data_IF_015744791274
#
_entry.id   IF_015744791274
#
_cell.length_a   1.000
_cell.length_b   1.000
_cell.length_c   1.000
_cell.angle_alpha   90.00
_cell.angle_beta   90.00
_cell.angle_gamma   90.00
#
_symmetry.space_group_name_H-M   'P 1'
#
loop_
_entity.id
_entity.type
_entity.pdbx_description
1 polymer ?
#
# COMPACT_ATOMS: atom_id res chain seq x y z
N UNK A 1 9.96 10.59 9.25
CA UNK A 1 9.07 10.49 8.25
C UNK A 1 8.14 9.60 9.13
N UNK A 2 6.89 9.66 8.90
CA UNK A 2 5.58 9.38 9.93
C UNK A 2 5.03 8.16 9.23
N UNK A 3 5.33 7.04 9.01
CA UNK A 3 4.01 5.89 8.03
C UNK A 3 3.33 5.51 8.51
N UNK A 4 2.04 5.06 7.60
CA UNK A 4 0.84 4.46 7.94
C UNK A 4 0.92 3.52 6.87
N UNK A 5 0.63 2.41 7.69
CA UNK A 5 1.07 0.96 6.85
C UNK A 5 -0.94 0.20 6.92
N UNK A 6 -0.87 0.41 5.66
CA UNK A 6 -2.85 -0.53 5.63
C UNK A 6 -2.32 -1.44 4.93
N UNK A 7 -3.22 -2.50 6.01
CA UNK A 7 -3.01 -3.81 5.42
C UNK A 7 -5.11 -4.34 5.24
N UNK A 8 -5.15 -5.38 3.89
CA UNK A 8 -6.14 -5.31 4.00
C UNK A 8 -6.41 -7.04 3.55
N UNK A 9 -6.06 -8.47 4.64
CA UNK A 9 -6.58 -9.69 4.29
C UNK A 9 -7.02 -10.37 5.33
N UNK A 10 -8.09 -10.97 4.85
CA UNK A 10 -9.42 -11.34 6.22
C UNK A 10 -8.38 -12.50 6.91
N UNK A 11 -7.49 -13.27 6.26
CA UNK A 11 -6.85 -14.32 7.14
C UNK A 11 -5.36 -13.77 7.80
N UNK A 12 -5.32 -14.39 9.09
CA UNK A 12 -4.06 -14.18 9.84
C UNK A 12 -3.39 -14.78 9.06
N UNK A 13 -2.96 -16.00 9.22
CA UNK A 13 -1.94 -17.10 8.24
C UNK A 13 -1.89 -16.76 6.85
N UNK A 14 -1.46 -15.77 6.22
CA UNK A 14 -1.60 -15.66 5.02
C UNK A 14 -0.30 -14.87 4.51
N UNK A 15 0.33 -15.34 3.39
CA UNK A 15 1.52 -14.47 2.95
C UNK A 15 1.54 -12.94 2.92
N UNK A 16 0.02 -12.27 2.72
CA UNK A 16 0.30 -10.91 2.82
C UNK A 16 0.39 -10.48 4.33
N UNK A 17 -0.30 -10.94 5.45
CA UNK A 17 0.46 -11.15 7.09
C UNK A 17 2.23 -11.13 7.18
N UNK A 18 2.39 -12.22 6.59
CA UNK A 18 3.80 -12.28 6.69
C UNK A 18 4.24 -11.03 5.78
N UNK A 19 3.98 -10.48 4.78
CA UNK A 19 4.49 -9.20 4.37
C UNK A 19 4.20 -7.79 5.24
N UNK A 20 3.03 -8.25 6.16
CA UNK A 20 2.69 -7.04 6.81
C UNK A 20 4.10 -6.71 7.62
N UNK A 21 3.93 -8.27 8.58
CA UNK A 21 5.58 -8.50 9.65
C UNK A 21 6.54 -8.00 9.12
N UNK A 22 6.43 -8.98 7.86
CA UNK A 22 8.46 -7.98 7.90
C UNK A 22 8.29 -6.58 7.25
N UNK A 23 7.34 -5.80 6.39
CA UNK A 23 7.03 -4.26 6.74
C UNK A 23 7.44 -3.24 8.18
N UNK A 24 6.85 -4.16 8.85
CA UNK A 24 7.05 -4.02 10.49
C UNK A 24 8.38 -3.76 10.84
N UNK A 25 8.62 -5.15 11.21
CA UNK A 25 9.95 -5.55 11.29
C UNK A 25 11.33 -4.49 11.01
N UNK A 26 11.38 -3.99 9.12
CA UNK A 26 11.99 -3.20 8.47
C UNK A 26 11.83 -1.82 9.13
N UNK A 27 10.56 -1.55 9.59
CA UNK A 27 10.48 0.15 9.70
C UNK A 27 10.61 -0.23 11.59
N UNK A 28 10.63 -0.73 12.24
CA UNK A 28 11.40 -0.91 13.86
C UNK A 28 12.74 -0.93 13.50
N UNK A 29 13.59 -1.43 12.68
CA UNK A 29 14.92 -1.88 12.49
C UNK A 29 15.57 -0.41 12.41
N UNK A 30 14.73 0.51 11.12
CA UNK A 30 15.09 1.60 10.99
C UNK A 30 14.89 2.84 11.95
N UNK A 31 13.62 2.66 12.91
CA UNK A 31 13.43 3.40 13.76
C UNK A 31 12.59 4.42 13.18
N UNK A 32 11.75 3.98 12.07
CA UNK A 32 10.64 4.91 11.80
C UNK A 32 9.39 4.95 12.53
N UNK A 33 9.20 6.02 12.86
CA UNK A 33 7.68 6.00 13.55
C UNK A 33 6.86 5.50 12.83
N UNK A 34 5.48 4.73 12.72
CA UNK A 34 4.87 4.21 11.86
C UNK A 34 3.96 3.73 12.79
N UNK A 35 2.32 3.55 12.14
CA UNK A 35 1.08 3.36 12.78
C UNK A 35 0.92 1.63 11.83
N UNK A 36 -0.08 0.95 11.52
CA UNK A 36 -0.63 -0.13 11.34
C UNK A 36 -2.11 -0.07 11.33
N UNK A 37 -2.96 -0.11 10.19
CA UNK A 37 -3.85 -0.20 10.28
C UNK A 37 -4.69 -1.61 9.60
N UNK A 38 -5.17 -2.45 9.78
CA UNK A 38 -5.75 -3.49 9.24
C UNK A 38 -7.46 -3.67 9.40
N UNK A 39 -7.42 -3.64 7.60
CA UNK A 39 -9.01 -3.53 7.19
C UNK A 39 -9.39 -5.25 6.86
N UNK A 40 -10.91 -5.30 7.61
CA UNK A 40 -11.64 -4.06 8.29
C UNK A 40 -11.65 -4.47 9.84
N UNK A 41 -10.84 -4.68 10.83
CA UNK A 41 -10.55 -5.39 12.05
C UNK A 41 -10.34 -4.09 12.78
N UNK A 42 -9.40 -2.89 12.25
CA UNK A 42 -9.21 -1.99 13.18
C UNK A 42 -9.62 -0.62 13.13
N UNK A 43 -9.96 0.22 14.28
CA UNK A 43 -10.08 1.33 13.72
C UNK A 43 -9.54 2.28 13.31
N UNK A 44 -10.23 3.10 11.86
CA UNK A 44 -9.48 4.02 11.13
C UNK A 44 -9.07 5.34 11.88
N UNK A 45 -8.20 5.67 11.51
CA UNK A 45 -7.27 6.57 12.09
C UNK A 45 -8.09 7.68 11.33
N UNK A 46 -8.32 9.04 11.95
CA UNK A 46 -8.55 10.43 11.27
C UNK A 46 -7.49 10.72 10.86
N UNK A 47 -7.11 10.77 9.48
CA UNK A 47 -6.35 11.03 8.76
C UNK A 47 -5.67 12.57 8.25
N UNK A 48 -6.96 13.22 9.35
CA UNK A 48 -6.93 14.98 8.76
C UNK A 48 -5.98 14.94 9.77
N UNK A 49 -6.04 14.47 11.00
CA UNK A 49 -5.65 15.12 11.99
C UNK A 49 -4.14 14.16 12.44
N UNK A 50 -3.63 13.30 11.87
CA UNK A 50 -2.54 12.90 12.13
C UNK A 50 -1.89 12.80 10.83
N UNK A 51 -0.86 13.53 10.51
CA UNK A 51 0.74 14.11 9.22
C UNK A 51 1.29 12.88 9.05
N UNK A 52 0.73 11.63 8.43
CA UNK A 52 1.30 11.09 7.56
C UNK A 52 2.23 11.36 6.47
N UNK A 53 3.70 10.79 6.57
CA UNK A 53 4.18 11.39 5.41
C UNK A 53 4.77 9.93 4.15
N UNK A 54 3.92 9.10 4.45
CA UNK A 54 4.34 7.17 3.78
C UNK A 54 3.19 6.73 4.40
N UNK A 55 2.84 6.45 3.22
CA UNK A 55 1.53 5.40 2.88
C UNK A 55 2.16 4.15 2.37
N UNK A 56 2.08 2.96 3.09
CA UNK A 56 2.65 1.43 2.67
C UNK A 56 0.78 0.63 2.59
N UNK A 57 0.60 0.39 1.24
CA UNK A 57 -0.47 -0.05 0.87
C UNK A 57 -0.26 -1.60 1.18
N UNK A 58 -0.58 -2.80 2.27
CA UNK A 58 -0.08 -4.45 1.63
C UNK A 58 -1.87 -5.18 1.67
N UNK A 59 -1.69 -5.75 0.11
CA UNK A 59 -3.28 -6.62 -0.22
C UNK A 59 -2.84 -7.11 -1.50
N UNK A 60 -3.58 -8.51 -1.46
CA UNK A 60 -3.15 -9.22 -2.42
C UNK A 60 -4.25 -8.32 -3.69
N UNK A 61 -3.62 -8.88 -4.83
CA UNK A 61 -4.62 -8.25 -5.86
C UNK A 61 -5.47 -8.75 -6.39
N UNK A 62 -6.81 -8.65 -6.06
CA UNK A 62 -8.32 -9.90 -6.12
C UNK A 62 -8.81 -9.09 -7.66
N UNK A 63 -9.07 -10.09 -8.40
CA UNK A 63 -9.73 -9.31 -9.86
C UNK A 63 -9.29 -8.17 -10.27
N UNK A 64 -8.34 -7.98 -10.36
CA UNK A 64 -6.77 -7.04 -11.08
C UNK A 64 -6.94 -5.74 -10.16
N UNK A 65 -7.67 -5.98 -8.85
CA UNK A 65 -7.84 -4.52 -8.23
C UNK A 65 -7.40 -4.83 -6.88
N UNK A 66 -7.20 -3.97 -5.83
CA UNK A 66 -7.26 -4.31 -4.36
C UNK A 66 -8.55 -5.02 -3.53
N UNK A 67 -8.73 -5.70 -3.20
CA UNK A 67 -9.88 -6.34 -1.76
C UNK A 67 -10.52 -5.07 -1.93
N UNK A 68 -11.51 -5.37 -1.34
CA UNK A 68 -13.37 -4.57 -1.71
C UNK A 68 -13.14 -3.95 -0.42
N UNK A 69 -12.62 -4.71 0.76
CA UNK A 69 -12.86 -3.55 1.91
C UNK A 69 -11.91 -2.56 1.71
N UNK A 70 -10.51 -2.51 0.65
CA UNK A 70 -9.51 -1.58 1.00
C UNK A 70 -10.27 -0.51 0.10
N UNK A 71 -10.58 -1.05 -1.47
CA UNK A 71 -11.56 -0.17 -2.15
C UNK A 71 -12.32 0.71 -1.56
N UNK A 72 -13.20 0.16 -0.60
CA UNK A 72 -14.35 0.98 0.00
C UNK A 72 -14.02 2.02 1.08
N UNK A 73 -12.37 1.41 1.55
CA UNK A 73 -11.81 2.72 2.76
C UNK A 73 -11.57 3.93 1.71
N UNK A 74 -11.00 3.53 0.06
CA UNK A 74 -10.33 4.64 -0.49
C UNK A 74 -11.19 5.41 -1.11
N UNK A 75 -12.56 4.80 -1.29
CA UNK A 75 -13.76 5.38 -2.05
C UNK A 75 -14.23 6.39 -0.55
N UNK A 76 -14.67 6.06 1.09
CA UNK A 76 -14.86 6.60 1.65
C UNK A 76 -14.00 7.64 2.16
N UNK A 77 -12.90 7.73 1.45
CA UNK A 77 -11.44 8.85 1.74
C UNK A 77 -11.58 9.40 1.05
N UNK A 78 -11.39 9.18 -0.20
CA UNK A 78 -11.36 9.96 -1.19
C UNK A 78 -12.17 10.41 -2.57
N UNK A 79 -13.08 10.18 -2.30
CA UNK A 79 -14.25 10.40 -4.05
C UNK A 79 -14.72 11.46 -3.34
N UNK A 80 -14.60 12.08 -2.79
CA UNK A 80 -15.15 13.68 -2.51
C UNK A 80 -13.90 14.78 -3.64
N UNK A 81 -13.28 14.39 -3.23
CA UNK A 81 -11.41 14.89 -4.00
C UNK A 81 -11.40 14.47 -5.39
N UNK A 82 -11.65 13.23 -5.86
CA UNK A 82 -12.20 12.76 -7.13
C UNK A 82 -12.73 13.22 -7.60
N UNK A 83 -14.12 13.17 -7.16
CA UNK A 83 -15.18 13.87 -8.10
C UNK A 83 -15.60 15.22 -7.94
N UNK A 84 -14.60 15.99 -7.63
CA UNK A 84 -14.43 17.48 -7.26
C UNK A 84 -15.24 18.24 -6.86
N UNK A 85 -15.85 17.47 -5.72
CA UNK A 85 -16.95 17.99 -3.96
C UNK A 85 -15.65 18.86 -3.27
N UNK A 86 -14.55 18.14 -3.44
CA UNK A 86 -13.65 19.02 -2.33
C UNK A 86 -12.35 19.13 -2.92
N UNK A 87 -11.72 20.11 -2.76
CA UNK A 87 -10.67 20.78 -3.60
C UNK A 87 -9.39 19.62 -3.45
N UNK A 88 -8.62 19.04 -4.43
CA UNK A 88 -7.57 18.19 -3.75
C UNK A 88 -6.27 18.44 -2.59
N UNK A 89 -6.20 19.82 -2.84
CA UNK A 89 -5.77 20.15 -2.10
C UNK A 89 -5.88 20.41 -0.38
N UNK A 90 -7.15 19.87 -0.21
CA UNK A 90 -7.69 19.78 1.14
C UNK A 90 -7.79 17.61 1.45
N UNK A 91 -6.97 16.80 0.77
CA UNK A 91 -6.95 15.55 1.08
C UNK A 91 -6.62 15.46 1.82
N UNK A 92 -6.99 14.38 3.03
CA UNK A 92 -6.29 13.84 3.92
C UNK A 92 -5.13 13.40 3.55
N UNK A 93 -5.01 12.72 2.05
CA UNK A 93 -3.59 11.96 1.63
C UNK A 93 -2.83 12.94 1.83
N UNK A 94 -3.29 14.44 1.62
CA UNK A 94 -1.96 15.57 1.21
C UNK A 94 -0.50 15.53 1.24
N UNK A 95 -0.48 15.19 2.27
CA UNK A 95 0.91 15.29 3.46
C UNK A 95 1.71 14.19 2.78
N UNK A 96 1.05 12.70 2.53
CA UNK A 96 1.61 11.69 1.37
C UNK A 96 2.71 12.27 0.51
N UNK A 97 4.39 12.06 0.78
CA UNK A 97 5.36 12.30 -0.04
C UNK A 97 5.88 10.95 -0.70
N UNK A 98 5.37 10.15 0.05
CA UNK A 98 5.66 8.42 -0.80
C UNK A 98 4.39 8.22 -0.60
N UNK A 99 4.31 6.78 -1.01
CA UNK A 99 3.34 5.87 -1.47
C UNK A 99 4.09 4.78 -1.99
N UNK A 100 4.00 3.73 -1.17
CA UNK A 100 4.73 2.10 -1.76
C UNK A 100 3.08 1.08 -1.60
N UNK A 101 2.56 0.39 -2.99
CA UNK A 101 2.33 -0.86 -2.90
C UNK A 101 2.68 -1.96 -3.17
N UNK A 102 2.25 -2.59 -1.78
CA UNK A 102 2.90 -4.10 -1.61
C UNK A 102 1.88 -5.02 -2.00
N UNK A 103 2.23 -5.68 -3.23
CA UNK A 103 0.71 -6.87 -3.82
C UNK A 103 1.35 -7.94 -4.50
N UNK A 104 0.01 -9.11 -4.45
CA UNK A 104 0.65 -10.51 -4.68
C UNK A 104 -0.49 -10.61 -5.85
N UNK A 105 0.35 -10.94 -7.21
CA UNK A 105 -1.35 -11.41 -8.11
C UNK A 105 -0.63 -13.67 -8.15
N UNK A 106 -1.85 -13.75 -8.82
CA UNK A 106 -2.27 -15.13 -8.99
C UNK A 106 -1.64 -15.19 -10.62
N UNK A 107 -1.99 -13.90 -11.80
CA UNK A 107 -1.70 -13.83 -12.75
C UNK A 107 0.01 -13.50 -12.99
N UNK A 108 0.24 -14.22 -14.23
CA UNK A 108 2.00 -13.38 -15.03
C UNK A 108 1.95 -11.79 -14.89
N UNK A 109 3.17 -11.45 -14.61
CA UNK A 109 2.97 -9.61 -15.18
C UNK A 109 2.65 -9.35 -16.68
N UNK A 110 2.41 -10.19 -17.52
CA UNK A 110 2.47 -10.14 -18.90
C UNK A 110 1.07 -10.62 -18.93
N UNK A 111 0.12 -10.57 -18.41
CA UNK A 111 -1.41 -10.86 -18.38
C UNK A 111 -1.98 -9.58 -17.58
N UNK A 112 -1.24 -9.31 -16.97
CA UNK A 112 -1.94 -7.89 -15.96
C UNK A 112 -1.53 -6.62 -16.89
N UNK A 113 -0.63 -6.66 -17.38
CA UNK A 113 0.26 -5.76 -18.62
C UNK A 113 -0.94 -5.77 -19.71
N UNK A 114 -1.53 -6.89 -20.30
CA UNK A 114 -2.04 -7.11 -21.14
C UNK A 114 -3.77 -5.99 -21.14
N UNK A 115 -3.75 -6.74 -20.04
CA UNK A 115 -5.31 -6.25 -18.76
C UNK A 115 -5.45 -4.32 -18.51
N UNK A 116 -4.28 -3.96 -18.63
CA UNK A 116 -3.77 -2.49 -18.65
C UNK A 116 -3.60 -2.11 -16.60
N UNK A 117 -3.48 -3.14 -16.07
CA UNK A 117 -2.63 -3.06 -14.69
C UNK A 117 -3.89 -2.45 -14.05
N UNK A 118 -5.08 -2.72 -14.09
CA UNK A 118 -6.27 -1.66 -13.21
C UNK A 118 -5.85 -1.35 -12.35
N UNK A 119 -6.05 -2.22 -10.81
CA UNK A 119 -5.09 -1.96 -10.01
C UNK A 119 -4.13 -0.91 -9.48
N UNK A 120 -2.66 -1.45 -10.41
CA UNK A 120 -2.00 -0.39 -10.40
C UNK A 120 -2.53 1.22 -10.99
N UNK A 121 -3.28 1.24 -11.74
CA UNK A 121 -3.98 2.49 -12.24
C UNK A 121 -4.48 3.71 -11.22
N UNK A 122 -5.41 2.47 -10.38
CA UNK A 122 -6.33 3.04 -9.03
C UNK A 122 -5.04 3.34 -8.29
N UNK A 123 -4.30 3.08 -8.14
CA UNK A 123 -3.28 3.84 -7.05
C UNK A 123 -2.53 4.71 -7.97
N UNK A 124 -1.85 4.96 -9.26
CA UNK A 124 -1.49 5.96 -9.75
C UNK A 124 -1.83 6.91 -10.56
N UNK A 125 -3.08 7.12 -10.64
CA UNK A 125 -3.99 7.33 -11.27
C UNK A 125 -5.07 8.17 -10.54
N UNK A 126 -5.58 7.30 -9.79
CA UNK A 126 -6.72 8.56 -8.96
C UNK A 126 -6.10 8.55 -7.51
N UNK A 127 -5.39 7.75 -6.74
CA UNK A 127 -4.89 7.93 -5.58
C UNK A 127 -3.52 9.24 -5.72
N UNK A 128 -2.47 8.61 -6.09
CA UNK A 128 -1.38 9.69 -6.32
C UNK A 128 -2.01 11.30 -6.73
N UNK A 129 -2.74 11.54 -7.28
CA UNK A 129 -3.29 13.07 -7.58
C UNK A 129 -4.12 13.96 -5.94
N UNK A 130 -4.48 12.45 -5.52
CA UNK A 130 -4.41 12.97 -4.03
C UNK A 130 -3.72 13.17 -2.83
N UNK A 131 -2.40 12.75 -3.22
CA UNK A 131 -1.37 12.90 -2.13
C UNK A 131 -0.76 14.45 -2.50
N UNK A 132 0.44 14.39 -1.72
CA UNK A 132 1.29 15.63 -2.43
C UNK A 132 2.02 15.90 -4.02
N UNK A 133 1.95 16.55 -4.37
CA UNK A 133 1.86 16.70 -5.66
C UNK A 133 3.64 15.79 -6.42
N UNK A 134 4.71 16.26 -5.76
CA UNK A 134 5.64 15.26 -5.61
C UNK A 134 5.72 14.15 -5.29
N UNK A 135 4.60 13.53 -5.18
CA UNK A 135 4.33 11.88 -4.13
C UNK A 135 5.33 10.85 -5.41
N UNK A 136 6.16 10.24 -4.53
CA UNK A 136 6.53 9.07 -5.14
C UNK A 136 6.07 8.16 -5.44
N UNK A 137 5.56 7.21 -6.24
CA UNK A 137 5.05 6.10 -6.34
C UNK A 137 5.56 4.70 -6.64
N UNK A 138 5.58 3.48 -5.29
CA UNK A 138 5.76 2.66 -6.03
C UNK A 138 5.33 1.24 -5.82
N UNK A 139 5.55 0.74 -7.04
CA UNK A 139 4.35 -0.65 -7.34
C UNK A 139 5.39 -1.88 -6.79
N UNK A 140 5.31 -2.91 -5.87
CA UNK A 140 6.44 -3.86 -5.16
C UNK A 140 5.33 -5.09 -5.48
N UNK A 141 5.53 -5.87 -6.10
CA UNK A 141 4.25 -6.84 -6.82
C UNK A 141 5.32 -8.68 -6.82
N UNK A 142 4.90 -9.22 -6.43
CA UNK A 142 5.04 -10.73 -6.90
C UNK A 142 3.76 -11.29 -7.53
N UNK A 143 4.46 -11.72 -8.57
CA UNK A 143 3.61 -12.45 -9.34
C UNK A 143 3.51 -13.97 -9.59
N UNK A 144 2.37 -14.85 -10.00
CA UNK A 144 2.44 -16.01 -9.95
C UNK A 144 2.38 -16.92 -8.50
N UNK A 145 2.14 -15.94 -7.63
CA UNK A 145 2.15 -16.22 -6.12
C UNK A 145 1.65 -18.30 -5.89
N UNK A 146 0.57 -18.55 -6.55
CA UNK A 146 0.16 -19.63 -6.18
C UNK A 146 0.87 -20.75 -6.93
N UNK A 147 1.85 -20.80 -7.76
CA UNK A 147 3.03 -21.18 -8.53
C UNK A 147 3.96 -21.00 -7.22
N UNK A 148 4.57 -20.30 -7.17
CA UNK A 148 5.57 -19.85 -6.47
C UNK A 148 6.12 -20.93 -5.62
N UNK A 149 7.74 -20.53 -5.46
CA UNK A 149 8.38 -21.89 -4.66
C UNK A 149 8.36 -21.04 -3.14
N UNK A 150 8.60 -21.61 -1.79
CA UNK A 150 9.09 -21.70 -0.95
C UNK A 150 10.35 -20.49 -0.77
N UNK A 151 11.21 -20.64 -1.33
CA UNK A 151 12.57 -20.02 -1.88
C UNK A 151 11.92 -18.31 -2.05
N UNK A 152 11.11 -18.73 -3.43
CA UNK A 152 10.87 -17.57 -4.13
C UNK A 152 10.19 -16.57 -3.48
N UNK A 153 9.02 -16.95 -2.56
CA UNK A 153 8.49 -15.88 -1.20
C UNK A 153 9.15 -15.98 -0.50
N UNK A 154 10.44 -16.54 0.39
CA UNK A 154 11.23 -15.87 1.25
C UNK A 154 12.01 -15.06 0.60
N UNK A 155 12.95 -15.00 -0.88
CA UNK A 155 13.35 -13.70 -1.43
C UNK A 155 12.57 -12.76 -1.77
N UNK A 156 11.38 -12.74 -1.57
CA UNK A 156 10.43 -11.60 -2.03
C UNK A 156 10.50 -10.58 -0.59
N UNK A 157 10.23 -11.76 0.27
CA UNK A 157 10.14 -10.77 1.38
C UNK A 157 11.54 -10.05 1.77
N UNK A 158 12.66 -10.64 1.70
CA UNK A 158 13.86 -10.41 1.94
C UNK A 158 14.19 -8.54 1.03
N UNK A 159 13.52 -9.10 -0.47
CA UNK A 159 13.23 -7.79 -0.72
C UNK A 159 12.76 -6.48 -0.64
N UNK A 160 11.08 -7.05 -0.15
CA UNK A 160 10.33 -6.21 0.74
C UNK A 160 11.01 -5.43 2.00
N UNK A 161 11.52 -6.34 2.98
CA UNK A 161 12.53 -5.52 3.91
C UNK A 161 13.77 -5.05 3.52
N UNK A 162 14.39 -5.22 2.73
CA UNK A 162 15.27 -3.81 2.29
C UNK A 162 15.08 -2.67 1.79
N UNK A 163 13.50 -2.88 1.09
CA UNK A 163 13.41 -1.57 0.35
C UNK A 163 12.94 -0.69 1.89
N UNK A 164 12.31 -1.03 2.80
CA UNK A 164 11.94 -0.70 4.03
C UNK A 164 13.20 -0.09 5.37
N UNK A 165 14.14 -0.87 5.13
CA UNK A 165 14.93 -1.01 6.24
C UNK A 165 15.98 0.47 5.53
N UNK A 166 16.34 0.50 4.09
CA UNK A 166 17.05 1.50 4.30
C UNK A 166 15.77 2.85 3.52
N UNK A 167 14.73 3.10 3.93
CA UNK A 167 14.61 4.62 4.33
C UNK A 167 15.50 5.62 5.51
N UNK A 168 16.01 6.90 4.59
CA UNK A 168 16.59 7.66 5.78
C UNK A 168 15.56 7.96 6.34
N UNK A 169 15.84 8.52 7.63
CA UNK A 169 15.27 9.23 9.19
C UNK A 169 15.38 10.60 7.86
N UNK A 170 14.25 11.14 7.57
CA UNK A 170 14.95 13.24 7.24
C UNK A 170 15.93 13.10 9.10
N UNK A 171 16.62 13.59 8.53
CA UNK A 171 17.33 14.98 9.05
C UNK A 171 16.37 15.92 9.77
#
# INVERSE_FOLDING_TARGET
MKTLVVQAHPLAQSFSTALLHRICQALQASGTDHHVMRLPQDEEPDLSYVNFEHMIAVSPTWWGSPPAVLLDWLQRTLLAYVDGGEPVSSSPLRSIRRLSVVTTHGSSLRINRLQGEPGRQTWSRVVTPCCHPEVQFEWISLYKIDRSTPKQRAAFLDDVSRRFTSDPVPA
#
